data_IF_548785651290
#
_entry.id   IF_548785651290
#
_cell.length_a   1.000
_cell.length_b   1.000
_cell.length_c   1.000
_cell.angle_alpha   90.00
_cell.angle_beta   90.00
_cell.angle_gamma   90.00
#
_symmetry.space_group_name_H-M   'P 1'
#
loop_
_entity.id
_entity.type
_entity.pdbx_description
1 polymer ?
#
# COMPACT_ATOMS: atom_id res chain seq x y z
N UNK A 1 -104.43 -1.29 25.56
CA UNK A 1 -102.96 -1.89 26.57
C UNK A 1 -103.14 -2.83 26.34
N UNK A 2 -101.62 -2.79 25.84
CA UNK A 2 -100.00 -2.64 26.01
C UNK A 2 -99.20 -1.98 25.30
N UNK A 3 -98.75 -1.04 25.22
CA UNK A 3 -97.95 -0.86 24.11
C UNK A 3 -96.70 -1.61 24.73
N UNK A 4 -95.61 -2.36 23.72
CA UNK A 4 -94.15 -2.57 24.55
C UNK A 4 -93.02 -1.87 23.37
N UNK A 5 -92.53 -0.58 23.87
CA UNK A 5 -91.78 -0.24 23.75
C UNK A 5 -90.30 -1.07 23.49
N UNK A 6 -89.85 -1.25 22.35
CA UNK A 6 -88.50 -1.20 22.19
C UNK A 6 -87.70 -0.30 21.93
N UNK A 7 -87.12 0.20 23.04
CA UNK A 7 -86.19 1.05 23.76
C UNK A 7 -84.35 0.49 22.56
N UNK A 8 -84.41 1.11 21.43
CA UNK A 8 -83.46 1.58 20.54
C UNK A 8 -82.20 1.64 21.02
N UNK A 9 -81.17 0.56 21.62
CA UNK A 9 -80.19 1.59 22.64
C UNK A 9 -79.27 2.11 21.82
N UNK A 10 -79.22 3.08 21.70
CA UNK A 10 -78.45 4.49 21.22
C UNK A 10 -76.85 3.98 21.44
N UNK A 11 -76.29 3.29 20.92
CA UNK A 11 -74.68 2.55 21.00
C UNK A 11 -73.83 4.15 21.13
N UNK A 12 -74.06 4.97 22.41
CA UNK A 12 -73.06 5.62 22.84
C UNK A 12 -71.64 5.45 22.95
N UNK A 13 -70.81 5.56 21.39
CA UNK A 13 -69.28 5.19 21.57
C UNK A 13 -68.38 5.27 22.61
N UNK A 14 -68.73 6.67 23.73
CA UNK A 14 -67.69 7.69 24.44
C UNK A 14 -67.62 6.94 25.77
N UNK A 15 -68.19 5.73 26.22
CA UNK A 15 -67.99 4.95 27.48
C UNK A 15 -66.86 4.16 27.76
N UNK A 16 -65.86 4.71 28.76
CA UNK A 16 -64.40 3.75 28.76
C UNK A 16 -64.66 2.33 29.21
N UNK A 17 -65.97 1.91 29.42
CA UNK A 17 -66.30 0.51 29.86
C UNK A 17 -66.64 -0.36 28.30
N UNK A 18 -67.30 -0.14 27.49
CA UNK A 18 -67.79 -0.94 26.26
C UNK A 18 -66.66 -1.49 25.80
N UNK A 19 -67.02 -2.41 26.00
CA UNK A 19 -66.61 -4.22 25.45
C UNK A 19 -65.26 -4.03 24.29
N UNK A 20 -65.68 -2.76 23.05
CA UNK A 20 -64.78 -2.57 22.18
C UNK A 20 -64.05 -1.78 22.20
N UNK A 21 -64.24 -0.55 23.01
CA UNK A 21 -63.05 0.37 23.56
C UNK A 21 -62.02 -0.36 24.64
N UNK A 22 -62.16 -1.35 25.26
CA UNK A 22 -61.31 -1.89 26.27
C UNK A 22 -60.71 -2.77 25.16
N UNK A 23 -61.15 -3.66 24.39
CA UNK A 23 -60.21 -4.66 23.70
C UNK A 23 -59.47 -3.80 22.29
N UNK A 24 -60.15 -2.82 21.83
CA UNK A 24 -58.85 -1.31 20.96
C UNK A 24 -57.75 -0.97 21.84
N UNK A 25 -58.25 -0.41 23.39
CA UNK A 25 -57.05 -0.05 24.16
C UNK A 25 -56.05 -1.41 24.44
N UNK A 26 -56.11 -2.87 24.52
CA UNK A 26 -56.09 -3.79 24.36
C UNK A 26 -54.59 -4.44 23.35
N UNK A 27 -55.49 -3.95 22.42
CA UNK A 27 -54.73 -4.20 21.12
C UNK A 27 -54.07 -3.10 20.61
N UNK A 28 -53.62 -1.98 21.31
CA UNK A 28 -53.02 -0.93 20.96
C UNK A 28 -51.82 -0.59 22.04
N UNK A 29 -52.44 -1.42 23.36
CA UNK A 29 -50.92 -1.22 24.64
C UNK A 29 -50.04 -2.34 23.88
N UNK A 30 -50.28 -3.31 22.68
CA UNK A 30 -49.40 -4.14 22.25
C UNK A 30 -48.70 -3.62 20.85
N UNK A 31 -48.90 -2.58 20.78
CA UNK A 31 -48.08 -1.93 19.43
C UNK A 31 -46.63 -1.19 20.31
N UNK A 32 -45.82 -1.18 19.83
CA UNK A 32 -44.14 -0.67 19.29
C UNK A 32 -44.54 0.75 19.06
N UNK A 33 -44.52 1.53 19.80
CA UNK A 33 -44.19 2.87 19.45
C UNK A 33 -42.73 3.42 19.67
N UNK A 34 -41.82 3.08 20.53
CA UNK A 34 -40.73 3.54 20.77
C UNK A 34 -39.71 3.97 20.27
N UNK A 35 -39.73 3.47 19.17
CA UNK A 35 -38.72 4.06 17.73
C UNK A 35 -39.39 4.73 17.28
N UNK A 36 -41.08 5.52 17.23
CA UNK A 36 -41.66 6.83 16.77
C UNK A 36 -40.93 7.97 16.73
N UNK A 37 -40.54 8.97 16.58
CA UNK A 37 -40.43 10.39 16.94
C UNK A 37 -42.01 10.91 17.92
N UNK A 38 -41.44 11.36 19.35
CA UNK A 38 -42.41 12.01 20.16
C UNK A 38 -43.49 12.73 19.37
N UNK A 39 -42.93 13.57 18.35
CA UNK A 39 -44.30 14.04 17.42
C UNK A 39 -45.19 13.64 16.56
N UNK A 40 -45.00 12.09 16.49
CA UNK A 40 -46.16 11.65 15.61
C UNK A 40 -46.88 10.48 16.92
N UNK A 41 -46.46 10.45 17.87
CA UNK A 41 -47.50 10.15 18.88
C UNK A 41 -48.72 10.73 19.33
N UNK A 42 -48.88 12.23 19.04
CA UNK A 42 -49.87 12.72 19.00
C UNK A 42 -50.50 12.60 18.15
N UNK A 43 -52.35 12.80 18.28
CA UNK A 43 -52.81 13.00 17.51
C UNK A 43 -52.94 14.31 17.03
N UNK A 44 -52.94 14.75 15.86
CA UNK A 44 -52.48 16.31 15.11
C UNK A 44 -53.95 16.63 14.29
N UNK A 45 -54.47 17.47 14.14
CA UNK A 45 -55.17 18.04 13.16
C UNK A 45 -55.22 17.24 11.60
N UNK A 46 -56.29 17.03 11.14
CA UNK A 46 -56.03 16.77 9.61
C UNK A 46 -55.49 17.73 8.48
N UNK A 47 -54.95 18.80 9.11
CA UNK A 47 -54.25 19.86 8.14
C UNK A 47 -52.66 19.27 8.84
N UNK A 48 -52.47 19.22 9.93
CA UNK A 48 -51.38 18.76 10.20
C UNK A 48 -50.58 17.17 9.46
N UNK A 49 -51.78 16.23 9.89
CA UNK A 49 -51.24 14.85 9.18
C UNK A 49 -50.80 15.13 7.72
N UNK A 50 -51.92 15.96 6.38
CA UNK A 50 -51.48 16.64 5.55
C UNK A 50 -49.94 16.97 5.21
N UNK A 51 -49.38 17.94 6.01
CA UNK A 51 -48.64 18.38 5.91
C UNK A 51 -47.49 17.40 6.37
N UNK A 52 -47.68 16.70 7.23
CA UNK A 52 -46.69 15.77 7.48
C UNK A 52 -46.25 14.63 6.24
N UNK A 53 -47.37 14.11 6.23
CA UNK A 53 -47.48 13.03 4.93
C UNK A 53 -46.70 13.53 3.80
N UNK A 54 -46.88 15.02 3.36
CA UNK A 54 -46.50 15.84 2.06
C UNK A 54 -44.97 15.72 2.56
N UNK A 55 -44.34 16.24 3.42
CA UNK A 55 -42.71 16.20 4.13
C UNK A 55 -42.49 14.86 3.72
N UNK A 56 -43.07 13.94 4.35
CA UNK A 56 -42.57 12.14 3.88
C UNK A 56 -42.28 12.34 2.66
N UNK A 57 -43.29 12.63 2.05
CA UNK A 57 -43.33 12.00 0.36
C UNK A 57 -42.44 12.88 -0.13
N UNK A 58 -41.98 14.32 0.13
CA UNK A 58 -40.90 15.38 0.03
C UNK A 58 -39.50 14.87 0.18
N UNK A 59 -39.27 14.13 1.19
CA UNK A 59 -38.17 13.33 1.99
C UNK A 59 -37.57 11.80 0.62
N UNK A 60 -39.22 11.04 0.68
CA UNK A 60 -39.12 9.87 -0.06
C UNK A 60 -38.66 10.48 -1.13
N UNK A 61 -38.88 11.34 -2.59
CA UNK A 61 -38.83 11.63 -3.61
C UNK A 61 -37.43 12.13 -3.37
N UNK A 62 -36.75 13.39 -2.70
CA UNK A 62 -35.68 13.83 -2.30
C UNK A 62 -34.36 12.21 -2.47
N UNK A 63 -34.60 11.44 -1.35
CA UNK A 63 -33.95 10.31 -1.48
C UNK A 63 -33.96 9.64 -2.61
N UNK A 64 -34.78 9.21 -3.48
CA UNK A 64 -35.11 8.76 -4.68
C UNK A 64 -34.27 9.47 -5.69
N UNK A 65 -34.27 10.55 -5.66
CA UNK A 65 -33.44 11.91 -6.58
C UNK A 65 -32.16 11.28 -6.51
N UNK A 66 -31.80 11.67 -5.10
CA UNK A 66 -30.33 11.23 -4.69
C UNK A 66 -29.60 9.69 -5.25
N UNK A 67 -30.09 9.05 -4.86
CA UNK A 67 -30.40 7.30 -5.57
C UNK A 67 -29.95 7.20 -6.96
N UNK A 68 -30.82 7.70 -7.43
CA UNK A 68 -30.78 8.06 -9.40
C UNK A 68 -29.69 9.02 -9.60
N UNK A 69 -29.41 10.03 -8.96
CA UNK A 69 -28.35 10.55 -9.34
C UNK A 69 -26.99 9.81 -9.02
N UNK A 70 -27.22 8.68 -7.92
CA UNK A 70 -25.58 7.82 -8.08
C UNK A 70 -25.08 7.17 -8.79
N UNK A 71 -24.26 7.46 -9.47
CA UNK A 71 -23.80 6.64 -10.65
C UNK A 71 -22.51 6.15 -10.42
N UNK A 72 -22.94 4.61 -9.69
CA UNK A 72 -21.93 4.08 -8.82
C UNK A 72 -20.79 3.21 -9.86
N UNK A 73 -19.39 3.49 -10.14
CA UNK A 73 -18.74 3.02 -11.08
C UNK A 73 -18.89 1.32 -10.56
N UNK A 74 -19.28 0.66 -10.98
CA UNK A 74 -19.02 -1.14 -10.89
C UNK A 74 -17.67 -1.53 -11.62
N UNK A 75 -17.26 -1.06 -12.35
CA UNK A 75 -16.03 -1.47 -12.15
C UNK A 75 -14.62 -1.13 -11.56
N UNK A 76 -15.32 -0.32 -10.82
CA UNK A 76 -14.30 0.28 -10.19
C UNK A 76 -13.58 -1.39 -8.73
N UNK A 77 -14.37 -2.00 -8.43
CA UNK A 77 -14.10 -3.22 -7.88
C UNK A 77 -13.31 -4.15 -8.45
N UNK A 78 -13.58 -4.59 -9.55
CA UNK A 78 -12.44 -5.26 -10.56
C UNK A 78 -11.53 -4.63 -10.95
N UNK A 79 -11.35 -3.21 -11.23
CA UNK A 79 -10.13 -2.39 -11.44
C UNK A 79 -9.36 -2.58 -10.40
N UNK A 80 -9.62 -2.27 -9.06
CA UNK A 80 -8.60 -2.32 -7.73
C UNK A 80 -8.23 -3.72 -7.32
N UNK A 81 -9.19 -4.66 -7.96
CA UNK A 81 -8.40 -5.75 -8.13
C UNK A 81 -7.36 -5.99 -8.81
N UNK A 82 -7.43 -5.90 -10.00
CA UNK A 82 -6.56 -5.86 -11.17
C UNK A 82 -4.93 -5.48 -11.01
N UNK A 83 -5.28 -4.26 -10.50
CA UNK A 83 -4.33 -3.16 -9.65
C UNK A 83 -3.45 -3.83 -8.54
N UNK A 84 -4.08 -4.48 -7.87
CA UNK A 84 -4.04 -4.88 -6.65
C UNK A 84 -2.85 -6.29 -6.86
N UNK A 85 -3.36 -7.36 -7.98
CA UNK A 85 -2.61 -8.31 -8.20
C UNK A 85 -1.67 -8.11 -8.97
N UNK A 86 -1.25 -7.11 -9.86
CA UNK A 86 -0.16 -6.75 -10.60
C UNK A 86 0.69 -5.58 -10.08
N UNK A 87 0.40 -4.83 -8.55
CA UNK A 87 1.16 -4.74 -7.79
C UNK A 87 2.24 -5.61 -7.43
N UNK A 88 1.34 -6.40 -6.59
CA UNK A 88 2.11 -7.47 -6.18
C UNK A 88 3.08 -8.29 -6.74
N UNK A 89 2.79 -8.81 -8.05
CA UNK A 89 3.55 -9.29 -8.99
C UNK A 89 4.60 -8.29 -9.19
N UNK A 90 4.70 -7.58 -9.36
CA UNK A 90 5.50 -5.92 -9.58
C UNK A 90 6.52 -6.14 -9.07
N UNK A 91 5.70 -6.20 -7.45
CA UNK A 91 7.08 -5.94 -6.00
C UNK A 91 7.48 -7.63 -6.28
N UNK A 92 6.95 -7.81 -6.06
CA UNK A 92 7.90 -9.69 -6.22
C UNK A 92 9.10 -9.38 -7.29
N UNK A 93 8.98 -9.30 -8.25
CA UNK A 93 9.48 -9.41 -9.32
C UNK A 93 11.03 -8.41 -9.09
N UNK A 94 10.41 -7.54 -8.70
CA UNK A 94 11.21 -5.95 -8.52
C UNK A 94 12.04 -6.69 -7.46
N UNK A 95 11.94 -7.19 -6.23
CA UNK A 95 12.39 -7.80 -5.06
C UNK A 95 13.19 -8.60 -5.38
N UNK A 96 13.36 -9.68 -6.21
CA UNK A 96 13.56 -11.01 -6.65
C UNK A 96 15.00 -10.06 -7.78
N UNK A 97 14.76 -9.08 -8.30
CA UNK A 97 15.90 -8.60 -9.10
C UNK A 97 16.82 -7.90 -8.51
N UNK A 98 16.28 -7.29 -7.79
CA UNK A 98 16.90 -5.93 -6.46
C UNK A 98 18.25 -7.25 -6.30
N UNK A 99 17.45 -8.52 -5.56
CA UNK A 99 18.17 -9.59 -4.87
C UNK A 99 19.41 -10.21 -5.81
N UNK A 100 19.03 -10.40 -6.90
CA UNK A 100 20.05 -11.09 -8.02
C UNK A 100 20.76 -9.65 -8.77
N UNK A 101 20.78 -8.85 -8.21
CA UNK A 101 21.66 -7.61 -8.49
C UNK A 101 22.21 -7.55 -7.56
N UNK A 102 22.28 -7.60 -6.45
CA UNK A 102 22.99 -7.91 -5.26
C UNK A 102 24.06 -8.86 -5.32
N UNK A 103 23.62 -10.02 -5.19
CA UNK A 103 24.14 -11.45 -5.68
C UNK A 103 25.58 -11.15 -6.77
N UNK A 104 24.96 -10.72 -7.86
CA UNK A 104 25.90 -10.26 -8.88
C UNK A 104 26.89 -9.72 -8.52
N UNK A 105 26.63 -8.19 -7.84
CA UNK A 105 27.23 -7.37 -7.45
C UNK A 105 28.81 -7.99 -6.30
N UNK A 106 28.07 -8.53 -5.52
CA UNK A 106 29.13 -9.62 -4.59
C UNK A 106 29.89 -10.77 -4.82
N UNK A 107 29.15 -11.16 -6.09
CA UNK A 107 30.17 -12.54 -6.99
C UNK A 107 31.29 -11.71 -7.95
N UNK A 108 31.14 -10.42 -8.56
CA UNK A 108 31.93 -9.44 -9.28
C UNK A 108 32.93 -9.11 -8.42
N UNK A 109 32.28 -8.34 -7.48
CA UNK A 109 33.75 -8.07 -6.42
C UNK A 109 34.68 -8.92 -5.71
N UNK A 110 34.39 -10.55 -5.70
CA UNK A 110 35.24 -11.35 -5.27
C UNK A 110 35.70 -11.90 -6.54
N UNK A 111 35.34 -12.01 -7.54
CA UNK A 111 36.73 -12.08 -8.83
C UNK A 111 37.02 -10.71 -8.54
N UNK A 112 36.77 -9.52 -9.18
CA UNK A 112 38.00 -8.43 -9.03
C UNK A 112 38.45 -8.74 -8.08
N UNK A 113 38.43 -8.79 -6.82
CA UNK A 113 39.77 -8.91 -5.54
C UNK A 113 40.55 -10.00 -5.69
N UNK A 114 39.90 -11.44 -6.50
CA UNK A 114 41.01 -12.23 -6.43
C UNK A 114 41.53 -12.43 -7.55
N UNK A 115 41.41 -11.27 -8.82
CA UNK A 115 41.96 -10.81 -10.13
C UNK A 115 43.29 -9.79 -9.15
N UNK A 116 43.00 -8.77 -8.91
CA UNK A 116 43.53 -7.95 -7.90
C UNK A 116 45.07 -8.25 -7.56
N UNK A 117 44.37 -9.45 -6.30
CA UNK A 117 45.80 -10.02 -5.41
C UNK A 117 46.43 -10.90 -6.22
N UNK A 118 46.44 -11.60 -7.50
CA UNK A 118 47.06 -12.43 -8.10
C UNK A 118 47.22 -11.96 -9.21
N UNK A 119 47.28 -10.63 -9.59
CA UNK A 119 47.75 -9.31 -10.47
C UNK A 119 49.14 -8.85 -9.10
N UNK A 120 49.01 -8.71 -8.28
CA UNK A 120 49.79 -7.61 -6.95
C UNK A 120 50.94 -8.66 -6.78
N UNK A 121 50.41 -10.05 -6.24
CA UNK A 121 51.58 -11.22 -6.03
C UNK A 121 52.25 -11.27 -7.20
N UNK A 122 52.15 -11.27 -8.45
CA UNK A 122 52.92 -11.28 -9.08
C UNK A 122 53.94 -10.02 -9.95
N UNK A 123 53.19 -9.03 -9.67
CA UNK A 123 53.72 -8.10 -10.13
C UNK A 123 55.19 -7.59 -9.02
N UNK A 124 54.41 -8.16 -8.15
CA UNK A 124 55.87 -7.79 -6.63
C UNK A 124 57.15 -8.08 -6.76
N UNK A 125 56.86 -9.65 -7.57
CA UNK A 125 57.57 -10.61 -7.53
C UNK A 125 58.66 -10.34 -8.65
N UNK A 126 57.92 -9.88 -9.37
CA UNK A 126 58.88 -9.92 -10.65
C UNK A 126 59.83 -8.14 -10.48
N UNK A 127 59.17 -7.09 -10.04
CA UNK A 127 59.64 -5.97 -9.45
C UNK A 127 61.16 -6.12 -8.72
N UNK A 128 61.11 -6.77 -7.54
CA UNK A 128 61.71 -7.40 -6.84
C UNK A 128 63.26 -7.76 -7.85
N UNK A 129 62.70 -9.02 -8.41
CA UNK A 129 63.87 -9.02 -9.28
C UNK A 129 64.42 -8.84 -10.43
N UNK A 130 63.39 -7.91 -11.10
CA UNK A 130 64.09 -6.58 -11.85
C UNK A 130 64.88 -5.92 -11.17
N UNK A 131 64.68 -5.12 -10.16
CA UNK A 131 65.73 -4.67 -9.31
C UNK A 131 67.20 -5.22 -8.50
N UNK A 132 67.13 -6.21 -8.53
CA UNK A 132 68.02 -7.40 -8.52
C UNK A 132 68.96 -7.49 -9.69
N UNK A 133 68.56 -8.08 -10.79
CA UNK A 133 69.27 -8.39 -12.02
C UNK A 133 69.80 -7.05 -12.60
N UNK A 134 68.95 -6.19 -12.81
CA UNK A 134 69.40 -4.75 -13.38
C UNK A 134 70.19 -4.34 -12.88
N UNK A 135 70.54 -4.25 -11.43
CA UNK A 135 71.49 -3.94 -10.52
C UNK A 135 72.62 -4.48 -10.98
N UNK A 136 72.74 -5.89 -10.58
CA UNK A 136 73.80 -6.91 -11.17
C UNK A 136 74.40 -6.67 -12.17
N UNK A 137 73.60 -6.40 -13.56
CA UNK A 137 74.26 -6.23 -14.66
C UNK A 137 74.63 -4.77 -14.79
N UNK A 138 74.06 -4.01 -14.18
CA UNK A 138 74.84 -2.27 -14.24
C UNK A 138 76.33 -2.45 -13.43
N UNK A 139 76.45 -2.87 -12.41
CA UNK A 139 77.82 -3.15 -11.81
C UNK A 139 78.99 -3.22 -12.77
N UNK A 140 80.06 -2.14 -12.01
CA UNK A 140 80.87 -2.02 -13.30
C UNK A 140 82.51 -1.89 -11.81
N UNK A 141 83.77 -2.08 -12.12
CA UNK A 141 84.45 -1.47 -11.30
C UNK A 141 84.78 0.17 -10.95
N UNK A 142 83.97 0.49 -11.86
CA UNK A 142 83.79 2.27 -11.98
C UNK A 142 82.47 2.43 -11.06
N UNK A 143 81.68 1.70 -11.01
CA UNK A 143 80.11 1.98 -10.61
C UNK A 143 80.27 0.66 -9.93
N UNK A 144 80.31 0.61 -8.42
CA UNK A 144 80.55 -0.67 -7.72
C UNK A 144 78.70 -1.19 -7.30
N UNK A 145 77.79 0.43 -6.87
CA UNK A 145 76.92 -0.16 -6.32
C UNK A 145 75.78 -0.54 -7.69
N UNK A 146 75.81 -0.27 -9.11
CA UNK A 146 75.20 -0.67 -10.49
C UNK A 146 74.11 0.55 -9.98
N UNK A 147 73.41 0.47 -11.34
CA UNK A 147 72.54 1.51 -11.30
C UNK A 147 71.13 0.74 -10.91
N UNK A 148 69.82 1.27 -10.60
CA UNK A 148 68.54 1.08 -10.32
C UNK A 148 67.53 1.15 -11.30
N UNK A 149 66.77 -0.03 -11.42
CA UNK A 149 65.32 0.11 -12.45
C UNK A 149 64.10 -0.32 -11.46
N UNK A 150 62.46 0.16 -11.67
CA UNK A 150 61.52 -0.26 -11.35
C UNK A 150 60.71 -0.20 -11.88
N UNK A 151 59.39 -0.97 -11.53
CA UNK A 151 57.99 -0.97 -12.13
C UNK A 151 56.88 0.14 -11.72
N UNK A 152 56.14 0.89 -12.39
CA UNK A 152 55.43 1.47 -12.00
C UNK A 152 53.84 1.23 -12.26
N UNK A 153 52.74 0.95 -11.61
CA UNK A 153 51.63 0.98 -12.12
C UNK A 153 50.38 2.05 -12.19
N UNK A 154 50.00 2.25 -13.69
CA UNK A 154 49.06 3.29 -13.80
C UNK A 154 48.07 3.81 -12.87
N UNK A 155 47.14 2.34 -12.40
CA UNK A 155 46.22 2.22 -11.67
C UNK A 155 46.74 1.20 -10.19
N UNK A 156 46.48 1.83 -9.27
CA UNK A 156 47.03 0.82 -7.82
C UNK A 156 46.14 0.14 -7.70
N UNK A 157 44.91 0.59 -7.97
CA UNK A 157 43.18 -0.13 -7.50
C UNK A 157 42.62 -1.37 -8.26
N UNK A 158 43.11 -0.89 -9.37
CA UNK A 158 42.80 -2.32 -10.89
C UNK A 158 43.84 -2.24 -11.41
N UNK A 159 44.96 -2.53 -10.92
CA UNK A 159 46.23 -2.75 -11.73
C UNK A 159 46.22 -3.55 -13.10
N UNK A 160 45.33 -4.17 -13.30
CA UNK A 160 44.87 -4.96 -14.63
C UNK A 160 44.50 -4.50 -15.29
N UNK A 161 43.71 -3.59 -15.39
CA UNK A 161 43.02 -2.36 -16.15
C UNK A 161 44.35 -1.14 -16.66
N UNK A 162 45.17 -0.89 -16.02
CA UNK A 162 46.09 0.18 -16.42
C UNK A 162 47.06 -0.40 -17.02
N UNK A 163 48.13 0.31 -17.93
CA UNK A 163 49.55 0.10 -18.23
C UNK A 163 50.27 0.17 -16.75
N UNK A 164 51.57 -0.67 -17.23
CA UNK A 164 52.55 -0.82 -16.44
C UNK A 164 53.97 0.18 -17.27
N UNK A 165 54.76 1.20 -16.33
CA UNK A 165 55.51 1.90 -17.12
C UNK A 165 57.19 0.88 -16.62
N UNK A 166 58.13 0.66 -17.49
CA UNK A 166 59.31 0.61 -17.25
C UNK A 166 60.28 1.68 -16.88
N UNK A 167 60.68 1.95 -15.54
CA UNK A 167 61.67 2.77 -15.50
C UNK A 167 63.39 2.75 -14.85
N UNK A 168 63.94 2.96 -15.53
CA UNK A 168 65.53 2.90 -15.06
C UNK A 168 66.56 4.21 -15.00
N UNK A 169 67.30 4.01 -13.80
CA UNK A 169 68.45 4.40 -13.66
C UNK A 169 69.81 4.50 -13.76
N UNK A 170 70.51 4.71 -14.81
CA UNK A 170 71.96 3.84 -15.14
C UNK A 170 72.80 4.65 -13.57
N UNK A 171 73.74 4.00 -13.57
CA UNK A 171 74.75 3.98 -12.83
C UNK A 171 75.95 5.39 -12.66
#
# INVERSE_FOLDING_TARGET
>A
AVTSQETGATTHFSQEDDARVVKDRQAAANIDFTTMKSQLKQRVSDREERKMRKEFEDQLSKVFAEIESMTPNMKAAEAFDTVSERLKESGADFEKSKTDARKAAQAFQKVRNQRAKRFNDAFNHIDEALKTIYTDMTKSSKHPLGGNAYLSLDDTEEPYKGGMKFNAMPP
#
